data_IF_053178667359
#
_entry.id   IF_053178667359
#
_cell.length_a   1.000
_cell.length_b   1.000
_cell.length_c   1.000
_cell.angle_alpha   90.00
_cell.angle_beta   90.00
_cell.angle_gamma   90.00
#
_symmetry.space_group_name_H-M   'P 1'
#
loop_
_entity.id
_entity.type
_entity.pdbx_description
1 polymer ?
#
# COMPACT_ATOMS: atom_id res chain seq x y z
N UNK A 1 -3.37 14.87 25.59
CA UNK A 1 -1.89 14.05 24.61
C UNK A 1 -1.78 12.48 25.16
N UNK A 2 -1.73 12.03 24.04
CA UNK A 2 -2.11 10.48 23.88
C UNK A 2 -1.50 9.91 24.42
N UNK A 3 -1.37 8.96 25.19
CA UNK A 3 -0.99 8.02 25.91
C UNK A 3 0.76 7.52 24.78
N UNK A 4 1.89 7.31 25.23
CA UNK A 4 2.63 6.58 24.44
C UNK A 4 2.70 4.98 24.83
N UNK A 5 3.06 4.77 23.80
CA UNK A 5 3.14 3.04 23.25
C UNK A 5 4.56 2.52 23.24
N UNK A 6 4.33 1.21 23.69
CA UNK A 6 5.51 0.22 23.18
C UNK A 6 5.68 -0.41 22.17
N UNK A 7 6.21 -0.12 20.93
CA UNK A 7 6.03 -0.04 19.76
C UNK A 7 6.97 -1.95 19.45
N UNK A 8 6.32 -2.73 18.40
CA UNK A 8 7.65 -3.66 17.52
C UNK A 8 6.90 -2.87 16.08
N UNK A 9 8.27 -3.42 15.46
CA UNK A 9 8.53 -3.52 14.19
C UNK A 9 8.62 -4.91 13.38
N UNK A 10 8.20 -5.59 12.71
CA UNK A 10 8.78 -6.97 12.43
C UNK A 10 9.12 -6.58 10.49
N UNK A 11 10.31 -7.33 10.51
CA UNK A 11 10.73 -6.54 8.79
C UNK A 11 11.27 -5.09 9.13
N UNK A 12 11.93 -4.54 10.29
CA UNK A 12 12.43 -3.32 10.44
C UNK A 12 13.34 -2.95 9.09
N UNK A 13 14.06 -4.09 9.17
CA UNK A 13 15.44 -3.75 7.71
C UNK A 13 14.73 -3.76 6.46
N UNK A 14 14.03 -4.16 6.36
CA UNK A 14 13.31 -4.02 4.77
C UNK A 14 12.71 -2.77 4.14
N UNK A 15 12.41 -2.79 3.08
CA UNK A 15 12.07 -1.08 2.57
C UNK A 15 10.64 -0.93 3.23
N UNK A 16 10.11 -1.25 3.06
CA UNK A 16 8.74 -0.86 4.27
C UNK A 16 9.41 -0.82 5.65
N UNK A 17 9.88 -1.41 6.07
CA UNK A 17 10.18 -1.36 8.05
C UNK A 17 10.99 -0.11 7.54
N UNK A 18 12.13 0.34 6.97
CA UNK A 18 12.44 1.74 7.07
C UNK A 18 12.20 2.87 6.78
N UNK A 19 10.77 2.62 5.76
CA UNK A 19 9.74 3.48 5.90
C UNK A 19 9.07 3.80 6.87
N UNK A 20 8.19 2.57 7.50
CA UNK A 20 7.58 3.26 8.72
C UNK A 20 8.30 3.47 9.71
N UNK A 21 9.63 3.10 9.70
CA UNK A 21 10.68 3.81 11.35
C UNK A 21 10.50 5.48 10.42
N UNK A 22 10.56 5.79 9.67
CA UNK A 22 10.97 7.32 8.99
C UNK A 22 9.30 7.75 8.82
N UNK A 23 8.64 7.75 8.56
CA UNK A 23 6.93 7.70 9.26
C UNK A 23 6.77 7.84 10.12
N UNK A 24 7.01 6.83 11.36
CA UNK A 24 6.78 7.34 12.69
C UNK A 24 7.23 8.44 13.56
N UNK A 25 8.78 8.56 13.11
CA UNK A 25 9.48 9.57 13.60
C UNK A 25 8.95 11.05 12.47
N UNK A 26 8.41 11.18 11.70
CA UNK A 26 7.87 12.39 10.54
C UNK A 26 6.51 12.77 11.50
N UNK A 27 6.21 11.79 11.59
CA UNK A 27 4.47 12.49 11.99
C UNK A 27 4.71 12.50 13.88
N UNK A 28 5.91 12.36 14.33
CA UNK A 28 5.94 12.51 15.98
C UNK A 28 5.31 11.21 16.49
N UNK A 29 4.83 10.17 16.17
CA UNK A 29 3.75 9.13 16.69
C UNK A 29 4.53 9.21 18.25
N UNK A 30 3.51 8.90 19.18
CA UNK A 30 4.37 8.90 20.30
C UNK A 30 5.00 7.02 20.83
N UNK A 31 5.87 7.44 20.89
CA UNK A 31 6.80 5.97 21.22
C UNK A 31 7.04 5.96 22.41
N UNK A 32 6.82 5.04 23.86
CA UNK A 32 7.70 4.86 24.99
C UNK A 32 8.81 3.98 24.62
N UNK A 33 8.42 2.91 24.25
CA UNK A 33 9.68 2.17 23.63
C UNK A 33 9.67 1.57 22.08
N UNK A 34 11.02 0.98 21.57
CA UNK A 34 10.66 0.58 20.10
C UNK A 34 11.75 -0.60 20.04
N UNK A 35 11.31 -1.81 19.64
CA UNK A 35 11.50 -3.27 19.16
C UNK A 35 11.71 -3.24 17.65
N UNK A 36 13.05 -3.45 17.45
CA UNK A 36 13.46 -3.58 16.24
C UNK A 36 13.53 -5.19 15.65
N UNK A 37 12.73 -5.32 14.96
CA UNK A 37 12.52 -6.92 14.92
C UNK A 37 12.92 -7.21 13.45
N UNK A 38 13.60 -8.72 13.37
CA UNK A 38 14.30 -9.06 11.78
C UNK A 38 14.46 -10.46 11.88
N UNK A 39 14.82 -10.74 10.61
CA UNK A 39 15.63 -12.57 10.13
C UNK A 39 16.74 -12.56 11.30
N UNK A 40 17.24 -13.83 11.52
CA UNK A 40 18.62 -13.85 12.37
C UNK A 40 19.53 -13.61 11.37
N UNK A 41 19.65 -13.02 9.77
CA UNK A 41 20.43 -12.51 9.05
C UNK A 41 20.85 -10.85 9.48
N UNK A 42 19.94 -10.53 9.98
CA UNK A 42 20.01 -8.75 10.48
C UNK A 42 20.34 -8.39 11.85
N UNK A 43 20.52 -9.87 12.79
CA UNK A 43 20.41 -9.44 14.33
C UNK A 43 21.92 -8.99 14.45
N UNK A 44 21.97 -7.84 15.22
CA UNK A 44 23.17 -7.11 15.61
C UNK A 44 23.43 -5.97 14.70
N UNK A 45 22.61 -5.52 13.84
CA UNK A 45 22.40 -4.57 12.71
C UNK A 45 22.03 -3.39 13.62
N UNK A 46 22.46 -2.34 13.88
CA UNK A 46 22.13 -0.79 13.96
C UNK A 46 21.16 -0.05 13.02
N UNK A 47 19.86 0.54 13.47
CA UNK A 47 19.35 1.47 12.08
C UNK A 47 19.06 2.31 13.13
N UNK A 48 19.47 3.60 12.23
CA UNK A 48 18.76 5.09 12.90
C UNK A 48 17.87 5.14 13.16
N UNK A 49 16.83 5.83 14.72
CA UNK A 49 15.75 5.80 14.35
C UNK A 49 15.81 7.53 15.35
N UNK A 50 16.15 8.73 14.64
CA UNK A 50 16.41 9.84 14.49
C UNK A 50 17.48 10.31 14.77
N UNK A 51 17.95 10.65 16.47
CA UNK A 51 19.37 10.94 16.83
C UNK A 51 20.10 9.22 17.44
N UNK A 52 19.36 7.81 17.71
CA UNK A 52 19.39 7.33 18.10
C UNK A 52 19.92 5.66 17.45
N UNK A 53 20.70 5.25 17.58
CA UNK A 53 21.41 3.69 17.16
C UNK A 53 20.44 2.73 17.95
N UNK A 54 19.59 1.91 17.26
CA UNK A 54 18.23 0.52 17.60
C UNK A 54 18.83 -0.49 16.87
N UNK A 55 19.51 -1.75 18.03
CA UNK A 55 20.19 -2.64 17.43
C UNK A 55 18.67 -3.32 17.07
N UNK A 56 18.79 -4.12 15.96
CA UNK A 56 17.63 -5.38 15.84
C UNK A 56 18.03 -6.46 16.26
N UNK A 57 17.09 -6.80 16.72
CA UNK A 57 16.87 -8.62 17.33
C UNK A 57 16.34 -8.98 16.48
N UNK A 58 15.92 -10.69 16.95
CA UNK A 58 15.85 -11.58 16.11
C UNK A 58 14.34 -11.71 16.29
N UNK A 59 13.32 -11.73 15.76
CA UNK A 59 12.07 -12.03 15.61
C UNK A 59 11.62 -13.63 16.06
N UNK A 60 10.89 -13.66 17.17
CA UNK A 60 9.91 -14.62 18.20
C UNK A 60 8.97 -14.29 18.28
N UNK A 61 8.49 -15.67 18.74
CA UNK A 61 7.05 -15.47 19.24
C UNK A 61 6.71 -14.93 20.81
N UNK A 62 8.47 -14.40 21.71
CA UNK A 62 8.64 -13.90 22.66
C UNK A 62 8.91 -12.60 22.61
N UNK A 63 9.01 -12.02 21.41
CA UNK A 63 9.40 -10.64 20.74
C UNK A 63 8.56 -9.75 21.34
N UNK A 64 6.81 -9.91 21.62
CA UNK A 64 6.25 -9.01 21.48
C UNK A 64 5.60 -8.74 23.19
N UNK A 65 6.32 -9.58 24.23
CA UNK A 65 6.03 -9.37 25.69
C UNK A 65 6.02 -7.85 25.66
N UNK A 66 5.18 -7.26 26.41
CA UNK A 66 4.92 -5.80 26.55
C UNK A 66 4.93 -4.95 25.65
N UNK A 67 4.86 -4.97 24.61
CA UNK A 67 4.47 -4.59 23.11
C UNK A 67 2.84 -4.27 23.26
N UNK A 68 2.54 -2.63 23.24
CA UNK A 68 0.91 -2.19 22.80
C UNK A 68 0.86 -2.59 21.43
N UNK A 69 1.76 -2.16 20.71
CA UNK A 69 1.49 -2.33 18.94
C UNK A 69 2.48 -2.74 18.23
N UNK A 70 2.13 -3.71 17.62
CA UNK A 70 3.15 -4.31 16.86
C UNK A 70 2.67 -3.97 15.38
N UNK A 71 3.62 -3.46 14.19
CA UNK A 71 3.78 -3.28 12.89
C UNK A 71 4.52 -4.45 12.26
N UNK A 72 3.79 -5.52 11.06
CA UNK A 72 4.40 -6.67 10.19
C UNK A 72 4.35 -6.11 9.08
N UNK A 73 5.53 -5.43 8.82
CA UNK A 73 6.13 -5.42 7.47
C UNK A 73 7.30 -6.53 6.82
N UNK A 74 6.39 -7.77 6.61
CA UNK A 74 7.22 -9.27 6.70
C UNK A 74 6.29 -9.86 5.50
N UNK A 75 6.75 -11.45 5.85
CA UNK A 75 6.20 -12.21 4.54
C UNK A 75 4.94 -12.57 4.78
N UNK A 76 4.19 -12.95 4.29
CA UNK A 76 2.92 -13.61 4.46
C UNK A 76 3.06 -14.68 5.34
N UNK A 77 4.02 -15.71 5.49
CA UNK A 77 4.44 -16.95 5.92
C UNK A 77 4.53 -16.34 7.42
N UNK A 78 5.67 -15.43 7.60
CA UNK A 78 6.23 -15.15 8.93
C UNK A 78 5.03 -14.56 9.49
N UNK A 79 3.92 -13.73 9.18
CA UNK A 79 2.58 -13.43 9.85
C UNK A 79 2.12 -14.32 10.03
N UNK A 80 1.59 -15.03 8.91
CA UNK A 80 0.74 -16.31 9.89
C UNK A 80 1.08 -16.87 11.18
N UNK A 81 2.29 -16.99 11.33
CA UNK A 81 3.32 -17.98 11.78
C UNK A 81 3.54 -16.76 13.56
N UNK A 82 3.54 -15.81 13.39
CA UNK A 82 3.43 -14.79 14.53
C UNK A 82 2.53 -13.86 15.39
N UNK A 83 1.39 -13.72 13.89
CA UNK A 83 0.97 -12.38 14.21
C UNK A 83 -0.23 -12.91 15.52
N UNK A 84 -0.79 -14.13 15.32
CA UNK A 84 -1.24 -15.24 16.62
C UNK A 84 -0.66 -14.71 18.13
N UNK A 85 0.73 -14.72 18.02
CA UNK A 85 1.57 -15.20 19.25
C UNK A 85 1.75 -13.54 19.64
N UNK A 86 1.93 -12.33 19.03
CA UNK A 86 1.71 -10.90 18.92
C UNK A 86 0.33 -10.36 19.49
N UNK A 87 -0.75 -10.89 18.99
CA UNK A 87 -2.12 -10.69 19.92
C UNK A 87 -2.38 -11.72 21.01
N UNK A 88 -2.08 -12.28 21.07
CA UNK A 88 -2.17 -13.26 22.14
C UNK A 88 -1.16 -12.75 23.46
N UNK A 89 -0.27 -12.18 23.34
CA UNK A 89 0.78 -11.23 24.15
C UNK A 89 0.10 -9.28 24.42
N UNK A 90 -0.74 -9.57 23.84
CA UNK A 90 -1.75 -8.59 24.52
C UNK A 90 -1.40 -7.00 23.19
N UNK A 91 -0.65 -7.32 22.53
CA UNK A 91 -0.49 -6.19 21.11
C UNK A 91 -1.51 -6.08 20.28
N UNK A 92 -1.92 -4.68 19.72
CA UNK A 92 -2.96 -4.51 18.93
C UNK A 92 -1.54 -4.87 17.31
N UNK A 93 -2.14 -5.27 16.40
CA UNK A 93 -0.81 -6.01 15.10
C UNK A 93 -1.70 -5.33 13.86
N UNK A 94 -0.64 -4.66 13.41
CA UNK A 94 -1.54 -3.63 12.08
C UNK A 94 -0.21 -4.52 11.30
N UNK A 95 -1.05 -5.22 10.12
CA UNK A 95 -0.47 -6.24 9.39
C UNK A 95 -0.06 -5.56 7.60
N UNK A 96 1.00 -5.94 7.17
CA UNK A 96 1.16 -5.22 5.80
C UNK A 96 0.91 -6.09 4.78
N UNK A 97 0.93 -7.26 4.87
CA UNK A 97 1.07 -9.04 4.26
C UNK A 97 -0.19 -9.71 3.89
N UNK A 98 -0.21 -10.30 3.00
CA UNK A 98 -1.80 -10.61 2.68
C UNK A 98 -2.42 -12.03 3.21
N UNK A 99 -1.85 -11.84 4.85
CA UNK A 99 -2.49 -13.12 4.98
C UNK A 99 -3.75 -13.19 5.79
N UNK A 100 -3.68 -11.90 6.44
CA UNK A 100 -5.30 -11.67 7.23
C UNK A 100 -6.28 -10.84 6.44
N UNK A 101 -6.17 -9.88 5.03
CA UNK A 101 -6.90 -9.37 4.09
C UNK A 101 -8.64 -9.84 3.94
N UNK A 102 -8.14 -11.29 3.94
CA UNK A 102 -9.57 -11.64 3.34
C UNK A 102 -10.27 -12.62 4.62
N UNK A 103 -9.93 -12.74 5.79
CA UNK A 103 -10.21 -13.05 6.82
C UNK A 103 -11.59 -12.22 7.29
N UNK A 104 -13.17 -12.93 7.89
CA UNK A 104 -14.05 -12.04 7.98
C UNK A 104 -14.08 -11.46 9.19
N UNK A 105 -13.04 -11.64 10.04
CA UNK A 105 -12.80 -10.95 11.35
C UNK A 105 -11.83 -9.86 11.82
N UNK A 106 -10.99 -9.72 10.70
CA UNK A 106 -10.13 -9.24 10.16
C UNK A 106 -10.42 -7.91 9.60
N UNK A 107 -10.05 -6.52 9.83
CA UNK A 107 -10.86 -5.31 9.37
C UNK A 107 -9.24 -5.30 8.26
N UNK A 108 -10.01 -4.87 7.15
CA UNK A 108 -8.84 -4.08 5.90
C UNK A 108 -9.40 -2.65 6.04
N UNK A 109 -8.34 -1.71 6.33
CA UNK A 109 -8.47 -0.62 6.35
C UNK A 109 -7.78 0.48 5.42
N UNK A 110 -8.26 1.33 5.05
CA UNK A 110 -7.85 2.72 4.61
C UNK A 110 -8.35 3.32 5.29
N UNK A 111 -7.77 4.21 6.22
CA UNK A 111 -8.15 5.34 7.09
C UNK A 111 -9.46 6.14 6.84
N UNK A 112 -9.01 7.16 5.88
CA UNK A 112 -9.77 7.80 4.74
C UNK A 112 -10.96 7.23 4.03
N UNK A 113 -11.55 6.35 4.24
CA UNK A 113 -12.52 5.30 3.51
C UNK A 113 -13.41 4.42 3.93
N UNK A 114 -12.85 3.38 4.83
CA UNK A 114 -13.69 2.41 5.84
C UNK A 114 -13.22 2.49 7.64
N UNK A 115 -12.44 3.82 7.91
CA UNK A 115 -11.94 4.05 9.23
C UNK A 115 -12.75 3.57 10.54
N UNK A 116 -14.04 3.21 10.41
CA UNK A 116 -15.08 2.97 11.32
C UNK A 116 -14.62 1.38 11.66
N UNK A 117 -14.16 0.66 10.60
CA UNK A 117 -13.87 -0.30 10.77
C UNK A 117 -12.71 -1.14 11.62
N UNK A 118 -12.40 0.14 12.37
CA UNK A 118 -11.36 -0.31 13.39
C UNK A 118 -11.95 -0.46 14.78
N UNK A 119 -12.92 -0.25 14.73
CA UNK A 119 -14.01 -0.43 15.76
C UNK A 119 -14.01 -1.64 16.25
N UNK A 120 -13.88 -2.83 15.23
CA UNK A 120 -14.50 -4.04 15.14
C UNK A 120 -13.32 -5.29 15.07
N UNK A 121 -12.11 -4.43 15.30
CA UNK A 121 -10.73 -5.22 15.49
C UNK A 121 -10.88 -6.05 16.64
N UNK A 122 -10.62 -7.35 16.20
CA UNK A 122 -9.72 -8.24 17.06
C UNK A 122 -8.35 -8.54 18.15
N UNK A 123 -7.78 -7.35 17.81
CA UNK A 123 -6.40 -7.38 17.97
C UNK A 123 -5.41 -7.68 16.70
N UNK A 124 -6.36 -7.55 15.64
CA UNK A 124 -5.55 -8.13 14.46
C UNK A 124 -6.47 -6.97 13.16
N UNK A 125 -5.54 -5.97 12.81
CA UNK A 125 -5.93 -5.00 11.06
C UNK A 125 -4.91 -5.64 10.31
N UNK A 126 -5.95 -5.67 9.48
CA UNK A 126 -5.02 -5.64 8.05
C UNK A 126 -4.59 -3.90 7.30
N UNK A 127 -4.02 -3.92 6.68
CA UNK A 127 -3.70 -2.77 5.17
C UNK A 127 -3.75 -3.60 3.79
N UNK A 128 -4.55 -2.93 3.00
CA UNK A 128 -4.63 -3.31 1.21
C UNK A 128 -3.63 -3.32 1.10
N UNK A 129 -3.17 -4.02 -0.22
CA UNK A 129 -2.03 -4.15 -1.18
C UNK A 129 -1.99 -2.91 -1.33
N UNK A 130 -0.53 -2.48 -1.78
CA UNK A 130 -0.13 -1.15 -2.01
C UNK A 130 -0.86 -0.79 -3.67
N UNK A 131 -0.99 -1.21 -4.32
CA UNK A 131 -1.72 -0.77 -5.65
C UNK A 131 -3.17 -0.61 -5.43
N UNK A 132 -4.64 -1.11 -4.79
CA UNK A 132 -5.69 -1.20 -3.86
C UNK A 132 -5.63 -0.14 -3.09
N UNK A 133 -4.81 0.41 -2.38
CA UNK A 133 -4.95 1.58 -1.65
C UNK A 133 -5.26 2.88 -2.14
N UNK A 134 -4.09 3.42 -2.98
CA UNK A 134 -4.87 4.66 -3.41
C UNK A 134 -5.57 4.45 -4.98
N UNK A 135 -6.53 3.53 -5.14
CA UNK A 135 -7.66 3.21 -6.33
C UNK A 135 -8.56 3.42 -5.28
N UNK A 136 -9.02 2.75 -4.21
CA UNK A 136 -10.16 2.92 -3.41
C UNK A 136 -9.62 4.38 -2.71
N UNK A 137 -8.97 4.94 -2.36
CA UNK A 137 -8.71 5.94 -1.55
C UNK A 137 -9.49 7.35 -2.31
N UNK A 138 -8.99 7.16 -4.10
CA UNK A 138 -9.27 8.30 -4.62
C UNK A 138 -10.85 7.77 -5.64
N UNK A 139 -11.46 6.58 -5.64
CA UNK A 139 -12.95 6.41 -5.87
C UNK A 139 -13.71 6.65 -4.80
N UNK A 140 -13.80 6.69 -3.58
CA UNK A 140 -14.67 6.34 -2.18
C UNK A 140 -14.78 8.33 -1.92
N UNK A 141 -14.46 9.22 -2.43
CA UNK A 141 -15.45 10.62 -2.45
C UNK A 141 -15.96 10.51 -3.27
N UNK A 142 -16.07 9.91 -4.65
CA UNK A 142 -16.93 9.84 -5.84
C UNK A 142 -18.32 8.83 -5.43
N UNK A 143 -18.02 7.77 -4.76
CA UNK A 143 -18.53 6.32 -4.94
C UNK A 143 -20.01 7.10 -3.72
N UNK A 144 -19.13 7.60 -2.13
CA UNK A 144 -20.03 8.50 -1.21
C UNK A 144 -21.53 9.08 -1.80
N UNK A 145 -21.17 9.71 -2.97
CA UNK A 145 -21.80 11.14 -3.83
C UNK A 145 -22.85 10.09 -5.04
N UNK A 146 -22.39 9.60 -5.74
CA UNK A 146 -22.86 8.80 -6.98
C UNK A 146 -21.77 7.03 -7.13
N UNK A 147 -22.92 6.39 -6.82
CA UNK A 147 -22.51 4.74 -7.07
C UNK A 147 -21.25 4.82 -8.14
N UNK A 148 -20.01 4.18 -7.84
CA UNK A 148 -19.46 2.88 -9.27
C UNK A 148 -20.47 1.86 -9.07
N UNK A 149 -20.95 1.69 -10.15
CA UNK A 149 -21.10 0.61 -10.91
C UNK A 149 -20.07 -0.28 -11.57
N UNK A 150 -19.11 -0.12 -11.74
CA UNK A 150 -17.83 -1.06 -12.72
C UNK A 150 -16.94 -0.04 -12.18
N UNK A 151 -15.92 -1.28 -12.76
CA UNK A 151 -14.35 -0.63 -12.10
C UNK A 151 -13.40 -1.54 -12.89
N UNK A 152 -12.68 -1.34 -14.08
CA UNK A 152 -11.14 -1.64 -14.67
C UNK A 152 -10.08 -0.96 -14.32
N UNK A 153 -9.24 -1.60 -13.56
CA UNK A 153 -8.09 -1.16 -13.16
C UNK A 153 -6.49 -1.52 -13.70
N UNK A 154 -5.95 -0.81 -14.92
CA UNK A 154 -4.61 -1.31 -15.26
C UNK A 154 -3.65 -0.46 -14.49
N UNK A 155 -2.95 -1.47 -13.51
CA UNK A 155 -1.82 -0.85 -12.95
C UNK A 155 -0.37 -0.71 -13.41
N UNK A 156 0.43 -0.17 -13.08
CA UNK A 156 2.03 -0.06 -13.66
C UNK A 156 3.11 0.14 -12.54
N UNK A 157 3.05 -1.05 -12.07
CA UNK A 157 3.89 -1.26 -10.47
C UNK A 157 5.75 -1.30 -10.52
N UNK A 158 5.54 -0.23 -9.56
CA UNK A 158 7.40 -0.29 -9.63
C UNK A 158 7.84 -1.47 -8.77
N UNK A 159 9.04 -1.70 -9.08
CA UNK A 159 9.62 -2.47 -8.46
C UNK A 159 10.22 -2.90 -7.15
N UNK A 160 9.96 -1.59 -6.34
CA UNK A 160 10.01 -1.47 -4.50
C UNK A 160 8.88 -2.45 -4.31
N UNK A 161 7.75 -2.42 -4.89
CA UNK A 161 6.82 -3.46 -4.59
C UNK A 161 7.10 -4.89 -4.58
N UNK A 162 7.76 -5.71 -4.61
CA UNK A 162 9.02 -6.45 -4.70
C UNK A 162 9.90 -6.87 -3.43
N UNK A 163 10.74 -5.58 -3.16
CA UNK A 163 11.79 -5.01 -2.36
C UNK A 163 12.38 -4.96 -3.03
N UNK A 164 13.59 -5.10 -1.89
CA UNK A 164 15.21 -4.37 -1.98
C UNK A 164 15.92 -4.96 -3.52
N UNK A 165 15.58 -6.29 -3.14
CA UNK A 165 16.58 -7.11 -4.15
C UNK A 165 15.94 -6.74 -5.98
N UNK A 166 14.69 -6.39 -6.29
CA UNK A 166 14.43 -6.03 -7.46
C UNK A 166 14.46 -4.49 -7.19
N UNK A 167 14.39 -3.60 -6.54
CA UNK A 167 15.52 -2.30 -6.88
C UNK A 167 16.92 -2.37 -7.49
N UNK A 168 17.42 -3.85 -6.73
CA UNK A 168 18.85 -3.75 -7.32
C UNK A 168 19.30 -4.32 -8.52
N UNK A 169 18.25 -5.82 -8.75
CA UNK A 169 18.24 -6.07 -10.37
C UNK A 169 17.65 -5.29 -11.02
N UNK A 170 16.89 -4.29 -10.97
CA UNK A 170 16.42 -3.12 -12.01
C UNK A 170 17.84 -2.42 -12.31
N UNK A 171 18.65 -1.66 -11.26
CA UNK A 171 19.16 -0.87 -11.16
C UNK A 171 20.87 -1.37 -12.10
N UNK A 172 21.28 -2.48 -11.98
CA UNK A 172 22.22 -3.97 -12.54
C UNK A 172 21.89 -4.33 -13.84
N UNK A 173 20.72 -4.48 -14.29
CA UNK A 173 19.85 -4.30 -15.30
C UNK A 173 20.05 -3.68 -16.41
N UNK A 174 19.77 -2.47 -15.97
CA UNK A 174 19.69 -1.15 -16.80
C UNK A 174 21.14 -0.82 -16.89
N UNK A 175 22.03 -1.12 -16.30
CA UNK A 175 23.66 -0.64 -16.29
C UNK A 175 23.97 -1.60 -17.44
N UNK A 176 23.87 -2.89 -17.17
CA UNK A 176 24.34 -3.91 -18.12
C UNK A 176 23.50 -3.44 -19.63
N UNK A 177 22.18 -3.23 -19.77
CA UNK A 177 21.70 -3.20 -21.31
C UNK A 177 22.42 -2.13 -21.75
N UNK A 178 22.60 -0.25 -21.03
CA UNK A 178 23.23 0.12 -21.41
C UNK A 178 24.76 -0.12 -21.80
N UNK A 179 25.21 -0.66 -21.42
CA UNK A 179 26.90 -0.79 -21.99
C UNK A 179 26.71 -2.01 -22.98
N UNK A 180 25.96 -2.68 -23.49
CA UNK A 180 25.60 -3.25 -24.36
C UNK A 180 26.17 -4.83 -24.07
N UNK A 181 25.95 -5.20 -22.57
CA UNK A 181 26.08 -6.25 -21.89
C UNK A 181 24.67 -7.11 -21.94
N UNK A 182 24.78 -8.64 -21.92
CA UNK A 182 23.97 -9.61 -21.57
C UNK A 182 23.18 -9.40 -20.30
N UNK A 183 21.82 -9.67 -19.82
CA UNK A 183 21.19 -9.51 -18.70
C UNK A 183 20.87 -10.84 -18.41
N UNK A 184 21.14 -11.00 -17.27
CA UNK A 184 20.28 -12.68 -16.07
C UNK A 184 19.25 -12.14 -15.40
N UNK A 185 18.03 -12.22 -15.45
CA UNK A 185 16.34 -12.15 -14.25
C UNK A 185 17.17 -13.10 -12.98
N UNK A 186 17.09 -12.32 -11.81
CA UNK A 186 16.90 -13.66 -10.70
C UNK A 186 15.85 -13.49 -9.96
N UNK A 187 15.39 -12.06 -10.30
CA UNK A 187 14.19 -11.60 -9.31
C UNK A 187 12.64 -11.89 -10.04
N UNK A 188 13.01 -11.20 -11.61
CA UNK A 188 11.47 -11.66 -12.33
C UNK A 188 12.03 -12.94 -12.86
N UNK A 189 10.55 -13.62 -13.67
CA UNK A 189 10.94 -14.43 -14.69
C UNK A 189 11.48 -14.01 -16.13
N UNK A 190 11.71 -12.66 -16.01
CA UNK A 190 12.33 -11.97 -17.87
C UNK A 190 12.78 -10.50 -17.00
N UNK A 191 13.95 -9.94 -17.74
CA UNK A 191 14.33 -8.95 -17.70
C UNK A 191 13.75 -7.84 -17.37
N UNK A 192 13.82 -7.24 -16.46
CA UNK A 192 12.97 -5.65 -16.12
C UNK A 192 13.11 -4.66 -16.76
N UNK A 193 14.61 -4.05 -17.05
CA UNK A 193 14.71 -2.89 -17.16
C UNK A 193 14.97 -3.12 -18.57
N UNK A 194 13.82 -1.61 -18.93
CA UNK A 194 13.47 -1.13 -20.44
C UNK A 194 12.41 -2.36 -20.67
N UNK A 195 11.50 -3.22 -19.91
CA UNK A 195 10.83 -4.04 -19.86
C UNK A 195 9.41 -3.91 -19.52
N UNK A 196 8.08 -4.49 -19.85
CA UNK A 196 6.87 -4.25 -19.07
C UNK A 196 6.73 -5.95 -18.73
N UNK A 197 6.24 -6.40 -17.15
CA UNK A 197 6.10 -7.39 -17.05
C UNK A 197 4.31 -7.62 -17.15
N UNK A 198 3.92 -8.68 -17.71
CA UNK A 198 2.02 -8.23 -17.26
C UNK A 198 1.97 -10.11 -16.42
N UNK A 199 2.66 -10.26 -15.15
CA UNK A 199 2.84 -10.76 -14.46
C UNK A 199 3.63 -10.53 -13.14
N UNK A 200 2.69 -10.41 -12.16
CA UNK A 200 2.37 -9.75 -10.73
C UNK A 200 1.79 -11.04 -10.17
N UNK A 201 2.76 -11.87 -8.93
CA UNK A 201 2.49 -12.88 -8.40
C UNK A 201 2.32 -14.53 -9.42
N UNK A 202 1.91 -15.04 -8.72
CA UNK A 202 1.61 -16.18 -9.65
C UNK A 202 0.12 -16.11 -10.15
N UNK A 203 0.09 -17.01 -11.47
CA UNK A 203 -1.40 -17.35 -11.97
C UNK A 203 -2.88 -18.17 -11.18
N UNK A 204 -3.59 -17.75 -11.30
CA UNK A 204 -4.83 -18.55 -10.75
C UNK A 204 -5.57 -19.58 -11.81
N UNK A 205 -6.53 -20.16 -11.51
CA UNK A 205 -7.40 -20.71 -12.75
C UNK A 205 -8.17 -20.44 -13.52
N UNK A 206 -8.42 -19.43 -12.57
CA UNK A 206 -9.34 -18.18 -13.57
C UNK A 206 -8.44 -17.36 -14.57
N UNK A 207 -7.65 -17.31 -14.55
CA UNK A 207 -6.79 -16.64 -15.83
C UNK A 207 -6.13 -15.33 -15.44
N UNK A 208 -6.27 -14.84 -14.18
CA UNK A 208 -6.01 -13.77 -13.06
C UNK A 208 -4.50 -13.86 -12.46
N UNK A 209 -3.78 -13.57 -12.48
CA UNK A 209 -2.90 -13.04 -11.30
C UNK A 209 -3.27 -13.10 -9.88
N UNK A 210 -2.62 -13.70 -9.15
CA UNK A 210 -2.57 -13.27 -7.52
C UNK A 210 -3.03 -12.02 -6.86
N UNK A 211 -2.23 -10.86 -7.66
CA UNK A 211 -2.06 -9.53 -7.84
C UNK A 211 -3.23 -8.89 -8.20
N UNK A 212 -3.63 -9.18 -9.28
CA UNK A 212 -4.97 -8.91 -10.19
C UNK A 212 -5.91 -9.41 -9.12
N UNK A 213 -6.54 -10.83 -8.76
CA UNK A 213 -7.32 -10.83 -7.98
C UNK A 213 -7.38 -10.66 -6.24
N UNK A 214 -6.65 -9.80 -5.35
CA UNK A 214 -6.28 -8.81 -4.86
C UNK A 214 -7.25 -7.64 -4.51
N UNK A 215 -6.17 -6.99 -5.97
CA UNK A 215 -7.38 -5.74 -6.09
C UNK A 215 -8.70 -5.96 -6.39
N UNK A 216 -9.10 -7.01 -6.79
CA UNK A 216 -10.74 -7.13 -7.05
C UNK A 216 -11.35 -7.81 -5.42
N UNK A 217 -10.69 -8.19 -5.09
CA UNK A 217 -11.64 -8.86 -3.84
C UNK A 217 -11.42 -7.68 -2.28
N UNK A 218 -10.18 -7.56 -2.53
CA UNK A 218 -9.92 -6.22 -1.85
C UNK A 218 -10.75 -4.67 -1.69
N UNK A 219 -11.00 -4.29 -2.96
CA UNK A 219 -11.57 -3.59 -3.30
C UNK A 219 -13.08 -3.69 -3.05
N UNK A 220 -13.72 -4.64 -3.01
CA UNK A 220 -14.86 -5.15 -2.76
C UNK A 220 -15.06 -4.99 -1.20
N UNK A 221 -14.17 -5.62 -0.35
CA UNK A 221 -14.18 -5.27 1.17
C UNK A 221 -14.29 -4.04 1.72
N UNK A 222 -12.93 -2.88 1.51
CA UNK A 222 -12.53 -1.73 1.97
C UNK A 222 -14.05 -0.86 1.64
N UNK A 223 -15.05 -1.03 0.40
CA UNK A 223 -15.91 -0.17 0.00
C UNK A 223 -17.19 -0.54 0.60
N UNK A 224 -17.12 -1.88 1.11
CA UNK A 224 -18.57 -2.48 1.87
C UNK A 224 -19.12 -2.84 0.40
N UNK A 225 -18.77 -3.39 -1.10
CA UNK A 225 -19.63 -3.01 -2.14
C UNK A 225 -19.36 -4.69 -2.57
N UNK A 226 -19.65 -5.74 -2.15
CA UNK A 226 -19.37 -7.30 -2.24
C UNK A 226 -19.97 -7.70 -3.46
N UNK A 227 -19.99 -7.08 -4.51
CA UNK A 227 -20.70 -7.40 -5.97
C UNK A 227 -20.41 -6.44 -6.97
N UNK A 228 -19.63 -5.78 -6.82
CA UNK A 228 -19.15 -4.49 -7.36
C UNK A 228 -18.31 -5.23 -8.56
N UNK A 229 -18.62 -5.17 -9.66
CA UNK A 229 -18.00 -5.04 -11.19
C UNK A 229 -16.54 -4.98 -11.11
N UNK A 230 -15.44 -5.95 -10.67
CA UNK A 230 -14.33 -5.25 -10.64
C UNK A 230 -13.77 -6.08 -11.35
N UNK A 231 -12.20 -5.71 -12.64
CA UNK A 231 -11.52 -6.01 -13.82
C UNK A 231 -10.19 -5.70 -13.07
N UNK A 232 -8.98 -6.32 -13.20
CA UNK A 232 -7.84 -5.35 -12.89
C UNK A 232 -6.73 -5.90 -13.76
N UNK A 233 -5.49 -5.65 -14.81
CA UNK A 233 -4.11 -6.19 -15.33
C UNK A 233 -3.39 -5.61 -14.28
N UNK A 234 -2.79 -6.23 -13.62
CA UNK A 234 -0.84 -5.43 -13.38
C UNK A 234 -0.07 -5.96 -13.92
N UNK A 235 0.40 -4.60 -14.53
CA UNK A 235 2.33 -5.09 -15.10
C UNK A 235 2.53 -3.95 -14.05
N UNK A 236 4.17 -4.95 -13.74
CA UNK A 236 5.75 -4.49 -13.36
C UNK A 236 6.33 -3.98 -14.56
N UNK A 237 6.61 -2.39 -14.40
CA UNK A 237 7.47 -1.77 -15.10
C UNK A 237 9.27 -1.45 -14.40
N UNK A 238 9.77 -1.00 -15.39
CA UNK A 238 11.21 -0.33 -14.81
C UNK A 238 11.15 1.27 -13.91
N UNK A 239 10.70 0.95 -12.91
CA UNK A 239 10.40 2.52 -12.40
C UNK A 239 11.03 1.92 -10.94
N UNK A 240 11.32 2.41 -10.33
CA UNK A 240 12.14 2.37 -8.84
C UNK A 240 11.15 2.12 -7.62
N UNK A 241 10.79 3.89 -7.59
CA UNK A 241 9.48 3.56 -6.52
C UNK A 241 7.79 4.19 -7.11
N UNK A 242 7.04 4.46 -6.51
CA UNK A 242 5.85 4.71 -7.16
C UNK A 242 4.73 4.03 -7.91
N UNK A 243 3.61 3.57 -7.61
CA UNK A 243 2.54 2.95 -8.58
C UNK A 243 1.74 3.87 -9.29
N UNK A 244 1.62 3.71 -10.17
CA UNK A 244 0.05 4.07 -11.37
C UNK A 244 -1.10 3.24 -11.28
N UNK A 245 -1.74 3.79 -11.84
CA UNK A 245 -3.22 2.95 -12.38
C UNK A 245 -3.43 3.97 -13.11
N UNK A 246 -3.78 3.20 -14.37
CA UNK A 246 -5.23 3.39 -15.20
C UNK A 246 -6.54 3.07 -14.54
N UNK A 247 -7.42 3.92 -14.05
CA UNK A 247 -8.80 3.57 -13.46
C UNK A 247 -9.94 4.19 -14.25
N UNK A 248 -10.81 3.26 -15.19
CA UNK A 248 -11.97 3.31 -15.67
C UNK A 248 -13.00 2.77 -14.88
N UNK A 249 -14.21 3.96 -14.12
CA UNK A 249 -14.97 3.79 -13.72
C UNK A 249 -16.24 4.07 -14.28
N UNK A 250 -17.30 3.64 -14.48
CA UNK A 250 -18.65 3.68 -14.35
C UNK A 250 -19.71 4.14 -13.40
N UNK A 251 -20.10 5.27 -13.52
CA UNK A 251 -20.82 5.91 -12.58
C UNK A 251 -22.76 5.36 -12.57
N UNK A 252 -23.54 5.54 -11.38
CA UNK A 252 -24.97 4.83 -11.57
C UNK A 252 -25.60 6.35 -12.15
N UNK A 253 -25.30 7.39 -12.22
CA UNK A 253 -25.71 8.54 -12.62
C UNK A 253 -24.83 9.42 -13.49
N UNK A 254 -25.33 9.96 -14.05
CA UNK A 254 -24.73 10.75 -15.05
C UNK A 254 -23.93 11.98 -14.21
N UNK A 255 -22.83 12.51 -14.28
CA UNK A 255 -22.04 13.48 -13.67
C UNK A 255 -21.30 14.26 -14.26
N UNK A 256 -20.65 15.67 -13.77
CA UNK A 256 -19.94 16.47 -15.08
C UNK A 256 -18.47 16.25 -14.73
N UNK A 257 -17.11 16.39 -15.37
CA UNK A 257 -15.73 15.92 -15.16
C UNK A 257 -15.59 16.78 -13.79
N UNK A 258 -16.21 18.36 -14.07
CA UNK A 258 -15.83 19.28 -13.12
C UNK A 258 -16.30 18.91 -11.62
N UNK A 259 -16.73 18.11 -11.40
CA UNK A 259 -17.90 17.92 -10.26
C UNK A 259 -16.90 17.06 -9.26
N UNK A 260 -16.75 15.67 -10.81
CA UNK A 260 -15.74 15.01 -10.00
C UNK A 260 -14.23 15.45 -9.52
N UNK A 261 -14.22 16.40 -10.66
CA UNK A 261 -12.43 17.33 -9.94
C UNK A 261 -12.75 17.88 -8.64
N UNK A 262 -14.20 18.66 -8.46
CA UNK A 262 -14.01 19.25 -7.27
C UNK A 262 -13.94 18.08 -5.72
N UNK A 263 -15.10 17.39 -6.26
CA UNK A 263 -14.97 16.34 -5.22
C UNK A 263 -13.36 15.69 -5.15
N UNK A 264 -12.51 15.55 -5.33
CA UNK A 264 -11.65 15.04 -5.35
C UNK A 264 -10.32 16.13 -4.81
N UNK A 265 -10.22 17.19 -5.16
CA UNK A 265 -9.38 18.41 -4.49
C UNK A 265 -10.25 18.57 -3.18
N UNK A 266 -11.22 18.21 -2.78
CA UNK A 266 -11.76 18.66 -1.27
C UNK A 266 -11.31 17.11 -0.35
N UNK A 267 -10.83 16.09 -1.28
CA UNK A 267 -10.74 14.83 -0.23
C UNK A 267 -9.71 14.90 0.31
N UNK A 268 -9.46 14.29 1.30
CA UNK A 268 -8.35 14.23 2.40
C UNK A 268 -7.21 13.33 1.91
N UNK A 269 -6.26 13.15 1.82
CA UNK A 269 -4.95 11.95 1.18
C UNK A 269 -5.27 12.21 -0.32
N UNK A 270 -5.62 13.30 -0.78
CA UNK A 270 -5.50 13.47 -2.37
C UNK A 270 -5.27 15.03 -3.03
N UNK A 271 -4.28 14.61 -3.96
CA UNK A 271 -3.60 15.95 -4.47
C UNK A 271 -3.85 15.77 -6.26
N UNK A 272 -4.93 16.92 -6.62
CA UNK A 272 -5.54 16.81 -8.09
C UNK A 272 -3.62 17.86 -8.81
N UNK A 273 -3.70 16.94 -9.75
CA UNK A 273 -2.68 17.38 -10.36
C UNK A 273 -3.06 17.26 -12.17
N UNK A 274 -3.92 18.06 -12.41
CA UNK A 274 -4.39 17.84 -13.74
C UNK A 274 -4.25 18.88 -14.32
N UNK A 275 -3.55 19.27 -15.21
CA UNK A 275 -3.22 20.56 -16.24
C UNK A 275 -2.90 20.04 -17.59
N UNK A 276 -3.54 18.95 -18.80
CA UNK A 276 -2.77 19.01 -19.80
C UNK A 276 -2.08 19.90 -20.69
N UNK A 277 -2.25 21.06 -20.37
CA UNK A 277 -2.12 21.94 -21.40
C UNK A 277 -0.68 22.74 -21.20
N UNK A 278 -0.22 22.47 -19.81
CA UNK A 278 0.88 22.58 -19.44
C UNK A 278 2.10 21.55 -18.96
N UNK A 279 1.18 20.15 -19.62
CA UNK A 279 1.78 18.54 -19.25
C UNK A 279 1.86 18.25 -17.62
N UNK A 280 1.14 18.93 -17.08
CA UNK A 280 1.15 18.86 -15.67
C UNK A 280 0.32 17.76 -15.17
N UNK A 281 0.05 16.15 -14.98
CA UNK A 281 0.01 15.40 -14.31
C UNK A 281 0.64 14.34 -13.53
N UNK A 282 0.37 13.61 -12.86
CA UNK A 282 1.25 12.58 -11.92
C UNK A 282 1.96 12.07 -11.98
N UNK A 283 3.10 11.49 -11.65
CA UNK A 283 4.11 10.63 -12.28
C UNK A 283 4.61 10.12 -11.09
N UNK A 284 5.11 8.46 -11.24
CA UNK A 284 6.07 7.84 -10.11
C UNK A 284 6.84 8.73 -9.43
N UNK A 285 8.05 9.23 -10.55
CA UNK A 285 8.91 10.05 -10.24
C UNK A 285 8.62 11.18 -9.03
N UNK A 286 7.61 11.71 -9.38
CA UNK A 286 7.33 13.03 -8.49
C UNK A 286 6.42 12.56 -7.31
N UNK A 287 5.92 11.67 -7.24
CA UNK A 287 4.92 11.27 -6.43
C UNK A 287 5.65 10.58 -5.07
N UNK A 288 6.91 9.88 -5.82
CA UNK A 288 8.12 9.63 -4.35
C UNK A 288 7.99 10.29 -3.67
N UNK A 289 8.14 9.69 -2.11
CA UNK A 289 8.39 10.38 -1.00
C UNK A 289 7.22 11.26 -0.52
N UNK A 290 6.31 11.36 -1.44
CA UNK A 290 5.03 12.00 -0.51
C UNK A 290 4.01 11.02 -0.05
N UNK A 291 3.39 11.99 0.78
CA UNK A 291 1.94 11.06 1.49
C UNK A 291 0.76 10.84 1.07
N UNK A 292 0.69 11.73 0.04
CA UNK A 292 -0.83 11.97 -0.98
C UNK A 292 -0.69 10.79 -2.08
N UNK A 293 -1.94 10.69 -2.20
CA UNK A 293 -2.54 10.13 -3.67
C UNK A 293 -2.75 10.83 -4.95
N UNK A 294 -1.93 11.27 -5.76
CA UNK A 294 -1.89 12.06 -7.14
C UNK A 294 -2.81 11.64 -7.93
N UNK A 295 -3.86 12.27 -8.28
CA UNK A 295 -4.91 11.85 -9.48
C UNK A 295 -4.66 13.44 -10.30
N UNK A 296 -4.92 12.79 -11.40
CA UNK A 296 -4.91 13.47 -12.60
C UNK A 296 -5.57 12.63 -14.30
N UNK A 297 -5.53 13.78 -15.54
CA UNK A 297 -6.15 12.72 -16.75
C UNK A 297 -7.47 12.59 -16.21
N UNK A 298 -8.09 13.05 -15.85
CA UNK A 298 -9.31 13.05 -15.36
C UNK A 298 -10.09 13.26 -16.56
N UNK A 299 -10.86 12.71 -17.10
CA UNK A 299 -11.68 13.22 -18.35
C UNK A 299 -12.98 11.90 -18.61
N UNK A 300 -14.20 12.09 -19.34
CA UNK A 300 -15.38 11.45 -19.82
C UNK A 300 -14.67 10.11 -20.35
N UNK A 301 -15.39 8.64 -20.07
CA UNK A 301 -14.42 7.58 -21.26
C UNK A 301 -15.45 7.97 -22.56
N UNK A 302 -14.89 7.43 -23.65
CA UNK A 302 -15.99 8.09 -25.04
C UNK A 302 -16.44 6.63 -24.80
N UNK A 303 -16.11 5.30 -24.75
CA UNK A 303 -16.63 4.21 -24.76
C UNK A 303 -18.04 4.37 -23.81
N UNK A 304 -18.20 4.89 -22.61
CA UNK A 304 -19.13 4.43 -21.66
C UNK A 304 -19.80 5.92 -21.41
N UNK A 305 -21.28 5.61 -21.34
CA UNK A 305 -22.39 6.78 -21.15
C UNK A 305 -21.69 8.02 -19.62
N UNK A 306 -21.73 6.93 -18.82
CA UNK A 306 -21.81 7.75 -17.35
C UNK A 306 -20.42 6.76 -16.90
N UNK A 307 -19.33 6.89 -17.83
CA UNK A 307 -17.75 6.37 -17.83
C UNK A 307 -16.89 7.72 -17.80
N UNK A 308 -15.95 7.49 -16.50
CA UNK A 308 -14.85 8.10 -16.19
C UNK A 308 -13.59 7.31 -16.27
N UNK A 309 -12.67 7.91 -17.04
CA UNK A 309 -11.11 7.50 -16.66
C UNK A 309 -10.27 8.98 -15.92
N UNK A 310 -9.52 8.14 -14.76
CA UNK A 310 -8.64 9.10 -14.30
C UNK A 310 -6.70 8.23 -14.17
N UNK A 311 -6.00 9.12 -14.30
CA UNK A 311 -4.78 8.25 -13.73
C UNK A 311 -4.23 8.93 -12.03
N UNK A 312 -4.51 7.58 -11.43
CA UNK A 312 -3.74 7.88 -9.74
C UNK A 312 -2.65 7.23 -9.68
N UNK A 313 -1.73 7.79 -9.13
CA UNK A 313 -0.41 7.52 -8.29
C UNK A 313 -0.03 7.83 -7.25
N UNK A 314 0.63 7.11 -6.58
CA UNK A 314 1.27 7.15 -4.80
C UNK A 314 2.77 6.27 -4.91
N UNK A 315 3.48 7.01 -4.25
CA UNK A 315 4.51 5.98 -3.15
C UNK A 315 3.80 4.50 -2.37
N UNK A 316 4.12 4.06 -3.76
CA UNK A 316 3.91 2.06 -3.16
C UNK A 316 4.48 1.93 -1.01
N UNK A 317 5.69 2.72 -1.03
CA UNK A 317 5.94 2.15 0.48
C UNK A 317 5.33 3.36 1.43
N UNK A 318 5.05 4.42 1.48
CA UNK A 318 4.52 5.46 1.58
C UNK A 318 2.64 5.08 2.09
N UNK A 319 2.15 5.73 1.29
CA UNK A 319 0.56 5.52 1.51
C UNK A 319 0.07 3.98 1.11
N UNK A 320 1.16 3.36 -0.13
CA UNK A 320 0.86 1.70 0.01
C UNK A 320 0.47 1.12 0.95
N UNK A 321 1.53 1.40 2.15
CA UNK A 321 2.47 0.35 3.08
C UNK A 321 2.63 1.43 4.57
N UNK A 322 3.89 2.03 4.46
CA UNK A 322 4.28 2.62 5.88
C UNK A 322 3.07 3.57 6.68
N UNK A 323 2.61 4.42 5.55
CA UNK A 323 2.05 5.48 5.90
C UNK A 323 0.62 5.23 6.26
N UNK A 324 -0.16 4.57 5.59
CA UNK A 324 -1.37 3.74 6.04
C UNK A 324 -1.80 2.94 7.35
N UNK A 325 -0.50 1.99 7.30
CA UNK A 325 0.05 1.72 9.11
C UNK A 325 -0.18 2.39 9.94
N UNK A 326 0.26 3.57 10.02
CA UNK A 326 0.99 4.40 10.77
C UNK A 326 -0.44 5.54 10.94
N UNK A 327 -0.93 5.60 9.73
CA UNK A 327 -2.61 6.48 10.36
C UNK A 327 -3.20 5.52 11.05
N UNK A 328 -3.92 4.11 10.53
CA UNK A 328 -4.09 3.38 11.15
C UNK A 328 -4.08 3.29 12.87
N UNK A 329 -2.81 3.36 13.16
CA UNK A 329 -2.26 3.20 14.46
C UNK A 329 -2.64 5.15 15.42
N UNK A 330 -2.24 5.64 14.59
CA UNK A 330 -3.32 7.31 15.27
C UNK A 330 -4.28 7.30 15.11
N UNK A 331 -5.13 6.83 13.95
CA UNK A 331 -6.58 6.46 14.29
C UNK A 331 -7.30 5.94 15.65
N UNK A 332 -6.48 4.57 15.78
CA UNK A 332 -6.69 3.78 17.25
C UNK A 332 -6.68 4.63 18.29
N UNK A 333 -5.14 5.66 18.11
CA UNK A 333 -5.15 6.31 19.82
C UNK A 333 -6.45 7.18 19.60
N UNK A 334 -6.38 7.68 18.87
CA UNK A 334 -7.59 8.76 18.87
C UNK A 334 -8.85 8.40 19.32
N UNK A 335 -9.53 7.06 18.96
CA UNK A 335 -10.76 6.70 19.28
C UNK A 335 -10.48 5.87 20.64
N UNK A 336 -9.70 5.68 21.66
CA UNK A 336 -9.17 4.99 22.46
C UNK A 336 -9.27 3.44 22.21
N UNK A 337 -8.67 3.09 21.10
CA UNK A 337 -9.40 1.51 20.33
C UNK A 337 -7.56 1.03 20.99
N UNK A 338 -7.25 0.91 21.42
CA UNK A 338 -5.46 0.68 21.68
C UNK A 338 -5.13 1.34 23.34
#
# INVERSE_FOLDING_TARGET
MSKPLSVAIVGATGLVGNELISTLLHRRFPIKSLRLLASSRSVGKKLMVGEREVEVEETNRDSFVGADLAFFGATTQISRDLVPAAAKAGAVVIDDSSAWRMEPEVPLVVPEVNGDDLAHHKGVIAIPNCSTTPVVLALWPIHRINPVKRLIIDTYQSVSGTGASAVHELREQARLVLDGKPTVPHVYPHQIAFNALPEIDVFLDNGYTKEEWKMIQETRKIMHEAELPVSATCVRVPVFVGHSAAVHFELTRAMAVEDIRSILQEAPGITVQDEPSISLYPQPWTAAGHDDVFVGRLRQDASCLNGFVMWVVSDNLRKGAALNSVQIAEELLARNLI
#
